data_IF_405501058420
#
_entry.id   IF_405501058420
#
_cell.length_a   1.000
_cell.length_b   1.000
_cell.length_c   1.000
_cell.angle_alpha   90.00
_cell.angle_beta   90.00
_cell.angle_gamma   90.00
#
_symmetry.space_group_name_H-M   'P 1'
#
loop_
_entity.id
_entity.type
_entity.pdbx_description
1 polymer ?
#
# COMPACT_ATOMS: atom_id res chain seq x y z
N UNK A 1 -10.76 23.25 15.78
CA UNK A 1 -11.53 21.60 15.22
C UNK A 1 -12.24 20.50 15.96
N UNK A 2 -12.84 19.93 15.79
CA UNK A 2 -13.70 18.89 16.18
C UNK A 2 -12.95 17.46 15.57
N UNK A 3 -12.64 16.51 16.63
CA UNK A 3 -11.83 15.25 16.02
C UNK A 3 -13.15 14.05 16.46
N UNK A 4 -13.46 13.33 15.23
CA UNK A 4 -14.51 12.25 15.89
C UNK A 4 -13.68 10.79 14.67
N UNK A 5 -13.34 9.82 15.91
CA UNK A 5 -12.89 8.91 14.90
C UNK A 5 -14.00 7.60 14.51
N UNK A 6 -14.52 7.24 13.45
CA UNK A 6 -15.74 6.79 13.32
C UNK A 6 -15.45 5.45 13.45
N UNK A 7 -14.16 5.17 12.97
CA UNK A 7 -13.16 3.61 12.98
C UNK A 7 -11.86 4.16 12.48
N UNK A 8 -11.00 2.82 13.17
CA UNK A 8 -9.80 2.34 13.20
C UNK A 8 -8.81 3.41 14.20
N UNK A 9 -9.41 3.10 15.40
CA UNK A 9 -8.60 3.54 16.58
C UNK A 9 -8.00 2.36 17.54
N UNK A 10 -9.07 1.68 17.70
CA UNK A 10 -8.37 -0.26 18.76
C UNK A 10 -8.51 -1.18 17.57
N UNK A 11 -8.10 -0.80 16.14
CA UNK A 11 -7.93 -1.53 15.38
C UNK A 11 -6.97 -1.71 14.11
N UNK A 12 -6.27 -2.37 13.25
CA UNK A 12 -5.55 -2.34 12.01
C UNK A 12 -6.61 -1.96 11.41
N UNK A 13 -6.76 -0.98 10.04
CA UNK A 13 -7.00 -1.10 9.01
C UNK A 13 -8.70 -0.28 9.27
N UNK A 14 -9.49 -0.27 8.03
CA UNK A 14 -10.76 0.40 8.19
C UNK A 14 -10.87 1.86 8.84
N UNK A 15 -10.00 2.91 8.44
CA UNK A 15 -9.92 4.15 8.93
C UNK A 15 -10.97 5.14 8.36
N UNK A 16 -11.49 5.49 9.33
CA UNK A 16 -12.77 6.77 8.98
C UNK A 16 -12.99 7.77 10.24
N UNK A 17 -11.90 8.88 10.01
CA UNK A 17 -12.17 9.83 10.46
C UNK A 17 -12.91 10.95 9.98
N UNK A 18 -13.39 11.77 11.10
CA UNK A 18 -14.23 13.35 10.55
C UNK A 18 -13.39 14.35 11.13
N UNK A 19 -13.13 15.22 10.24
CA UNK A 19 -12.50 16.81 11.31
C UNK A 19 -13.35 17.30 10.75
N UNK A 20 -13.99 18.35 11.83
CA UNK A 20 -15.27 19.41 11.52
C UNK A 20 -14.65 20.42 11.96
N UNK A 21 -15.49 21.89 11.83
CA UNK A 21 -15.57 22.81 12.50
C UNK A 21 -17.10 23.25 12.67
N UNK A 22 -17.43 24.51 12.93
CA UNK A 22 -19.01 24.88 13.11
C UNK A 22 -19.51 24.92 11.36
N UNK A 23 -19.18 25.15 10.51
CA UNK A 23 -19.54 25.37 9.21
C UNK A 23 -18.82 24.30 7.86
N UNK A 24 -17.99 23.69 8.53
CA UNK A 24 -17.02 22.47 7.47
C UNK A 24 -17.19 21.38 8.29
N UNK A 25 -17.46 20.25 7.56
CA UNK A 25 -17.01 18.40 7.63
C UNK A 25 -16.55 18.16 6.43
N UNK A 26 -15.66 17.26 7.09
CA UNK A 26 -14.42 16.31 5.92
C UNK A 26 -14.44 15.19 6.75
N UNK A 27 -13.99 14.15 5.26
CA UNK A 27 -13.42 12.83 6.55
C UNK A 27 -12.38 12.72 6.07
N UNK A 28 -11.52 12.07 6.30
CA UNK A 28 -9.95 10.88 6.11
C UNK A 28 -10.12 10.09 6.18
N UNK A 29 -9.79 9.13 5.25
CA UNK A 29 -10.02 8.11 4.39
C UNK A 29 -11.55 7.76 4.80
N UNK A 30 -11.88 6.27 3.99
CA UNK A 30 -13.01 5.59 4.15
C UNK A 30 -12.57 4.10 3.93
N UNK A 31 -12.59 3.51 4.60
CA UNK A 31 -11.74 2.34 4.76
C UNK A 31 -12.19 1.23 4.86
N UNK A 32 -11.79 -0.11 4.33
CA UNK A 32 -12.61 -1.22 4.66
C UNK A 32 -12.09 -1.85 5.99
N UNK A 33 -13.05 -2.56 6.55
CA UNK A 33 -12.31 -3.55 7.72
C UNK A 33 -11.55 -4.63 6.96
N UNK A 34 -10.36 -5.13 7.80
CA UNK A 34 -9.45 -6.25 7.29
C UNK A 34 -10.23 -7.72 7.28
N UNK A 35 -10.61 -7.93 7.92
CA UNK A 35 -11.19 -9.30 8.15
C UNK A 35 -13.04 -9.52 7.36
N UNK A 36 -13.13 -8.42 6.94
CA UNK A 36 -14.60 -8.33 6.36
C UNK A 36 -14.65 -8.97 4.59
N UNK A 37 -14.04 -9.59 4.49
CA UNK A 37 -14.14 -10.22 2.80
C UNK A 37 -15.57 -10.45 2.21
N UNK A 38 -16.38 -10.63 2.82
CA UNK A 38 -17.89 -11.58 2.37
C UNK A 38 -19.45 -10.46 2.84
N UNK A 39 -19.00 -10.20 3.59
CA UNK A 39 -20.71 -8.88 3.69
C UNK A 39 -20.49 -7.72 4.33
N UNK A 40 -20.16 -6.85 3.67
CA UNK A 40 -19.49 -5.57 4.46
C UNK A 40 -20.77 -5.02 4.08
N UNK A 41 -21.50 -4.34 5.71
CA UNK A 41 -22.26 -3.71 5.78
C UNK A 41 -21.49 -2.23 5.94
N UNK A 42 -22.24 -1.37 5.24
CA UNK A 42 -21.73 0.30 5.71
C UNK A 42 -21.89 0.51 6.85
N UNK A 43 -20.67 1.35 7.13
CA UNK A 43 -20.73 1.74 8.83
C UNK A 43 -22.05 2.96 8.62
N UNK A 44 -22.87 2.89 9.89
CA UNK A 44 -23.58 4.05 10.29
C UNK A 44 -23.27 4.98 10.52
N UNK A 45 -23.06 6.14 8.92
CA UNK A 45 -21.84 7.48 9.41
C UNK A 45 -23.34 8.10 8.36
N UNK A 46 -24.14 9.09 9.09
CA UNK A 46 -25.29 9.52 8.98
C UNK A 46 -24.73 10.85 7.69
N UNK A 47 -24.88 11.01 6.71
CA UNK A 47 -24.38 11.76 5.49
C UNK A 47 -23.21 11.32 5.04
N UNK A 48 -22.81 10.38 5.03
CA UNK A 48 -21.47 10.30 4.18
C UNK A 48 -21.83 9.09 3.23
N UNK A 49 -23.04 8.15 3.08
CA UNK A 49 -23.20 7.48 2.16
C UNK A 49 -24.24 7.14 1.55
N UNK A 50 -25.53 7.83 2.45
CA UNK A 50 -26.82 7.61 2.47
C UNK A 50 -27.46 9.07 0.87
N UNK A 51 -26.81 10.65 1.88
CA UNK A 51 -26.76 11.38 1.58
C UNK A 51 -25.59 12.59 0.84
N UNK A 52 -25.95 13.93 1.01
CA UNK A 52 -24.31 14.82 1.32
C UNK A 52 -23.98 15.53 2.18
N UNK A 53 -23.92 14.82 3.27
CA UNK A 53 -23.77 15.61 4.45
C UNK A 53 -22.10 16.33 4.80
N UNK A 54 -21.65 15.76 3.63
CA UNK A 54 -19.89 16.35 4.18
C UNK A 54 -19.21 16.91 2.98
N UNK A 55 -18.58 18.33 3.36
CA UNK A 55 -17.96 18.99 2.67
C UNK A 55 -16.99 18.50 1.27
N UNK A 56 -16.32 17.11 1.76
CA UNK A 56 -15.21 16.45 1.14
C UNK A 56 -15.10 15.31 1.97
N UNK A 57 -14.18 14.09 1.19
CA UNK A 57 -13.51 13.12 1.30
C UNK A 57 -11.83 13.12 1.42
N UNK A 58 -10.77 12.94 1.80
CA UNK A 58 -8.92 13.08 1.76
C UNK A 58 -9.01 11.66 1.69
N UNK A 59 -8.09 11.14 0.45
CA UNK A 59 -7.98 9.52 0.75
C UNK A 59 -6.19 9.62 0.61
N UNK A 60 -5.78 9.38 2.00
CA UNK A 60 -4.26 9.05 2.15
C UNK A 60 -3.45 8.46 1.06
N UNK A 61 -3.95 7.16 0.89
CA UNK A 61 -3.43 6.30 0.06
C UNK A 61 -4.57 5.38 -0.39
N UNK A 62 -4.21 4.01 -1.39
CA UNK A 62 -4.92 3.42 -1.84
C UNK A 62 -5.13 1.92 -1.47
N UNK A 63 -4.78 1.56 -0.36
CA UNK A 63 -5.00 0.00 0.00
C UNK A 63 -6.88 0.19 0.83
N UNK A 64 -6.95 -0.95 0.34
CA UNK A 64 -8.41 -1.12 0.87
C UNK A 64 -9.25 -1.02 1.86
N UNK A 65 -8.38 -1.20 3.39
CA UNK A 65 -8.28 -0.33 4.38
C UNK A 65 -8.23 1.18 4.61
N UNK A 66 -7.96 2.15 3.87
CA UNK A 66 -7.99 2.94 3.55
C UNK A 66 -9.20 4.15 2.65
N UNK A 67 -8.82 3.22 1.40
CA UNK A 67 -10.29 3.83 0.29
C UNK A 67 -11.09 2.87 -0.10
N UNK A 68 -11.48 1.84 0.53
CA UNK A 68 -12.37 0.46 0.01
C UNK A 68 -13.91 0.76 0.24
N UNK A 69 -13.81 1.90 0.86
CA UNK A 69 -15.58 2.10 1.01
C UNK A 69 -15.94 3.57 -0.11
N UNK A 70 -14.85 4.22 -0.62
CA UNK A 70 -14.97 5.42 -1.55
C UNK A 70 -15.88 5.02 -2.44
N UNK A 71 -16.12 4.18 -3.39
CA UNK A 71 -16.85 3.55 -3.93
C UNK A 71 -18.03 3.75 -3.89
N UNK A 72 -18.67 3.79 -2.40
CA UNK A 72 -20.22 4.27 -2.14
C UNK A 72 -20.54 5.15 -1.44
N UNK A 73 -19.15 6.35 -0.69
CA UNK A 73 -19.16 7.35 -0.67
C UNK A 73 -20.49 7.71 -1.46
N UNK A 74 -21.30 8.75 -1.08
CA UNK A 74 -22.41 10.16 -1.82
C UNK A 74 -21.47 10.60 -2.88
N UNK A 75 -22.89 10.44 -4.25
CA UNK A 75 -22.06 10.76 -5.70
C UNK A 75 -21.71 12.34 -5.17
N UNK A 76 -22.44 13.32 -4.68
CA UNK A 76 -22.52 14.41 -4.29
C UNK A 76 -21.17 15.22 -3.81
N UNK A 77 -20.46 14.08 -2.87
CA UNK A 77 -19.32 14.21 -2.10
C UNK A 77 -18.33 14.13 -2.57
N UNK A 78 -17.33 15.46 -2.87
CA UNK A 78 -16.46 15.46 -3.64
C UNK A 78 -15.08 14.71 -2.75
N UNK A 79 -14.57 14.10 -3.88
CA UNK A 79 -13.24 12.79 -3.39
C UNK A 79 -12.14 13.14 -3.97
N UNK A 80 -10.85 13.70 -2.87
CA UNK A 80 -9.46 14.03 -3.26
C UNK A 80 -8.69 13.05 -3.15
N UNK A 81 -7.67 12.46 -3.81
CA UNK A 81 -6.75 11.15 -3.29
C UNK A 81 -5.51 11.72 -4.79
N UNK A 82 -4.26 10.97 -3.91
CA UNK A 82 -2.94 11.23 -5.05
C UNK A 82 -3.20 10.55 -6.67
N UNK A 83 -2.69 11.41 -7.59
CA UNK A 83 -2.57 11.11 -9.11
C UNK A 83 -2.79 9.74 -9.30
N UNK A 84 -0.90 9.56 -8.71
CA UNK A 84 -0.66 8.26 -8.76
C UNK A 84 -1.15 7.01 -8.29
N UNK A 85 -1.91 7.45 -6.99
CA UNK A 85 -2.70 6.34 -6.41
C UNK A 85 -4.02 5.93 -7.17
N UNK A 86 -4.52 7.24 -8.05
CA UNK A 86 -5.78 6.99 -8.89
C UNK A 86 -5.76 6.56 -9.75
N UNK A 87 -4.47 6.17 -10.52
CA UNK A 87 -4.04 5.62 -11.68
C UNK A 87 -3.78 3.83 -11.32
N UNK A 88 -3.37 3.50 -10.37
CA UNK A 88 -3.02 2.77 -9.78
C UNK A 88 -4.42 2.08 -9.83
N UNK A 89 -5.10 2.41 -9.20
CA UNK A 89 -6.77 2.16 -8.95
C UNK A 89 -7.80 1.87 -10.12
N UNK A 90 -7.44 2.99 -11.51
CA UNK A 90 -7.92 2.98 -12.22
C UNK A 90 -7.66 1.55 -12.61
N UNK A 91 -6.15 1.25 -13.41
CA UNK A 91 -5.60 -0.07 -14.23
C UNK A 91 -5.78 -0.94 -13.58
N UNK A 92 -6.08 -1.02 -11.83
CA UNK A 92 -6.89 -2.54 -11.45
C UNK A 92 -7.95 -2.68 -11.73
N UNK A 93 -9.16 -1.34 -11.57
CA UNK A 93 -10.57 -1.52 -11.62
C UNK A 93 -10.97 -2.01 -12.95
N UNK A 94 -10.07 -1.20 -13.94
CA UNK A 94 -10.48 -1.86 -15.43
C UNK A 94 -10.04 -3.01 -16.06
N UNK A 95 -8.90 -3.21 -15.49
CA UNK A 95 -8.35 -5.08 -15.18
C UNK A 95 -9.44 -5.83 -14.81
N UNK A 96 -10.14 -5.33 -13.58
CA UNK A 96 -11.03 -6.29 -12.60
C UNK A 96 -12.85 -6.10 -13.68
N UNK A 97 -13.14 -4.99 -14.32
CA UNK A 97 -14.25 -4.93 -14.74
C UNK A 97 -14.84 -4.11 -13.68
N UNK A 98 -14.42 -3.07 -12.99
CA UNK A 98 -14.98 -2.67 -11.99
C UNK A 98 -15.15 -0.55 -12.42
N UNK A 99 -16.28 -0.43 -12.23
CA UNK A 99 -16.03 1.00 -12.67
C UNK A 99 -15.90 1.82 -11.38
N UNK A 100 -14.25 2.45 -11.66
CA UNK A 100 -13.92 3.65 -10.40
C UNK A 100 -14.08 4.97 -10.06
N UNK A 101 -14.24 5.24 -9.04
CA UNK A 101 -14.90 6.43 -8.96
C UNK A 101 -14.09 7.88 -9.41
N UNK A 102 -15.23 8.82 -9.63
CA UNK A 102 -14.55 9.78 -10.10
C UNK A 102 -13.65 10.93 -9.01
N UNK A 103 -12.56 11.17 -8.45
CA UNK A 103 -11.86 12.71 -7.82
C UNK A 103 -12.18 13.77 -8.58
N UNK A 104 -12.23 14.47 -7.22
CA UNK A 104 -12.71 15.90 -7.62
C UNK A 104 -11.20 16.73 -7.68
N UNK A 105 -10.18 16.12 -7.17
CA UNK A 105 -9.10 16.66 -7.72
C UNK A 105 -8.33 15.81 -7.14
N UNK A 106 -7.12 16.12 -7.42
CA UNK A 106 -5.68 15.34 -6.69
C UNK A 106 -4.90 16.10 -5.94
N UNK A 107 -4.20 15.23 -4.58
CA UNK A 107 -3.28 15.89 -3.61
C UNK A 107 -1.96 15.88 -4.64
N UNK A 108 -1.29 16.68 -3.72
CA UNK A 108 0.12 17.09 -4.43
C UNK A 108 1.04 17.30 -3.14
N UNK A 109 2.15 17.19 -2.97
CA UNK A 109 2.63 17.61 -2.24
C UNK A 109 3.23 18.83 -1.94
N UNK A 110 2.37 19.36 -0.72
CA UNK A 110 1.98 21.16 -0.11
C UNK A 110 1.54 22.21 -1.07
N UNK A 111 0.66 21.41 -2.17
CA UNK A 111 -0.37 22.12 -2.54
C UNK A 111 -1.09 22.18 -1.91
N UNK A 112 -2.03 22.80 -0.64
CA UNK A 112 -3.56 22.87 -0.27
C UNK A 112 -3.95 22.97 -0.82
N UNK A 113 -5.32 22.40 -0.44
CA UNK A 113 -6.79 22.48 -0.73
C UNK A 113 -7.58 22.78 0.44
N UNK A 114 -8.47 24.02 0.26
CA UNK A 114 -9.42 24.24 1.08
C UNK A 114 -10.67 23.90 0.75
N UNK A 115 -11.51 23.84 1.73
CA UNK A 115 -12.87 23.40 1.78
C UNK A 115 -13.58 24.09 2.99
N UNK A 116 -14.31 25.11 2.55
CA UNK A 116 -15.12 25.63 3.80
C UNK A 116 -14.04 26.40 4.36
N UNK A 117 -14.40 26.29 5.43
CA UNK A 117 -13.03 27.16 6.52
C UNK A 117 -11.82 25.63 6.85
N UNK A 118 -11.95 24.92 6.43
CA UNK A 118 -10.79 23.87 6.57
C UNK A 118 -9.80 23.94 5.53
N UNK A 119 -8.22 23.81 5.73
CA UNK A 119 -7.37 24.03 4.34
C UNK A 119 -6.50 22.47 4.95
N UNK A 120 -6.61 21.98 4.04
CA UNK A 120 -5.89 20.23 4.17
C UNK A 120 -4.69 20.56 2.94
N UNK A 121 -3.45 20.47 3.79
CA UNK A 121 -2.55 20.51 2.87
C UNK A 121 -1.45 18.72 3.33
N UNK A 122 -1.53 17.97 1.90
CA UNK A 122 -0.85 16.80 1.90
C UNK A 122 0.65 17.12 1.87
N UNK A 123 1.35 16.25 3.00
CA UNK A 123 2.47 15.39 2.66
C UNK A 123 2.89 14.42 1.97
N UNK A 124 3.81 14.50 0.87
CA UNK A 124 4.09 13.13 0.34
C UNK A 124 5.28 12.16 1.23
N UNK A 125 4.58 10.89 1.62
CA UNK A 125 5.54 10.19 2.99
C UNK A 125 5.63 8.75 1.94
N UNK A 126 6.89 7.95 2.80
CA UNK A 126 7.08 6.49 2.32
C UNK A 126 5.56 5.75 2.66
N UNK A 127 5.51 5.03 1.96
CA UNK A 127 4.53 3.68 2.78
C UNK A 127 4.70 2.64 1.73
N UNK A 128 4.49 1.45 1.27
CA UNK A 128 4.12 0.25 0.60
C UNK A 128 3.03 0.62 -0.39
N UNK A 129 2.55 1.64 -0.53
CA UNK A 129 1.44 2.42 -1.63
C UNK A 129 1.99 3.30 -1.69
N UNK A 130 1.95 3.25 -3.18
CA UNK A 130 2.78 4.41 -4.11
C UNK A 130 2.14 5.90 -4.28
N UNK A 131 2.28 7.07 -3.65
CA UNK A 131 1.65 8.26 -3.69
C UNK A 131 0.88 8.01 -2.61
N UNK A 132 1.65 7.95 -1.16
CA UNK A 132 0.69 8.22 -0.30
C UNK A 132 0.74 9.67 0.48
N UNK A 133 0.31 10.25 1.44
CA UNK A 133 -0.21 11.26 2.07
C UNK A 133 -0.25 11.40 3.64
N UNK A 134 0.43 12.48 4.25
CA UNK A 134 0.00 12.82 5.45
C UNK A 134 -0.78 14.10 5.11
N UNK A 135 -2.04 13.99 6.21
CA UNK A 135 -2.48 15.15 5.89
C UNK A 135 -2.79 15.90 7.15
N UNK A 136 -2.28 17.53 6.70
CA UNK A 136 -2.40 18.45 7.94
C UNK A 136 -4.05 19.35 7.59
N UNK A 137 -4.76 19.14 8.62
CA UNK A 137 -5.69 20.39 8.74
C UNK A 137 -5.80 21.52 9.46
N UNK A 138 -6.09 22.20 8.74
CA UNK A 138 -5.78 23.68 9.48
C UNK A 138 -7.21 24.33 9.57
N UNK A 139 -7.57 24.89 10.77
CA UNK A 139 -9.10 25.68 10.77
C UNK A 139 -8.69 26.64 11.91
N UNK A 140 -9.52 27.68 12.67
CA UNK A 140 -9.39 28.35 13.52
C UNK A 140 -7.85 28.33 14.35
N UNK A 141 -6.97 28.52 13.65
CA UNK A 141 -5.53 28.79 14.00
C UNK A 141 -5.52 27.15 14.91
N UNK A 142 -5.76 26.46 14.53
CA UNK A 142 -5.48 25.02 15.06
C UNK A 142 -5.24 24.09 14.05
N UNK A 143 -4.01 23.05 14.62
CA UNK A 143 -3.54 22.37 13.49
C UNK A 143 -2.81 20.58 13.53
N UNK A 144 -3.73 19.87 12.78
CA UNK A 144 -4.27 18.55 12.80
C UNK A 144 -3.51 17.49 12.11
N UNK A 145 -2.69 16.83 12.43
CA UNK A 145 -1.61 16.16 11.12
C UNK A 145 -2.38 14.76 11.79
N UNK A 146 -2.97 14.38 10.22
CA UNK A 146 -3.10 12.78 10.35
C UNK A 146 -1.73 12.45 9.34
N UNK A 147 -1.88 11.12 9.76
CA UNK A 147 -0.36 10.61 9.69
C UNK A 147 -0.78 9.41 7.93
N UNK A 148 -2.27 9.21 8.12
CA UNK A 148 -2.36 7.95 7.30
C UNK A 148 -1.38 6.52 7.80
N UNK A 149 -0.98 5.87 6.80
CA UNK A 149 -0.14 4.92 7.35
C UNK A 149 1.60 5.31 6.19
N UNK A 150 2.52 5.01 7.10
CA UNK A 150 4.07 5.86 6.99
C UNK A 150 5.01 4.84 7.46
N UNK A 151 6.32 4.80 6.98
CA UNK A 151 7.48 4.29 7.05
C UNK A 151 8.33 5.19 7.03
N UNK A 152 9.86 4.62 7.56
CA UNK A 152 11.10 5.08 6.77
C UNK A 152 11.87 4.39 6.38
N UNK A 153 11.86 3.38 5.95
CA UNK A 153 12.77 2.12 5.03
C UNK A 153 12.13 2.06 3.98
N UNK A 154 11.37 2.69 3.25
CA UNK A 154 11.47 2.33 1.82
C UNK A 154 12.19 3.50 1.23
N UNK A 155 11.94 4.07 0.00
CA UNK A 155 12.43 4.49 -1.27
C UNK A 155 12.36 6.04 -1.14
N UNK A 156 11.52 6.58 -0.13
CA UNK A 156 11.16 8.49 -0.37
C UNK A 156 12.07 8.06 0.82
N UNK A 157 12.73 9.35 1.03
CA UNK A 157 13.54 9.77 2.19
C UNK A 157 13.00 10.24 3.07
N UNK A 158 12.64 9.70 4.25
CA UNK A 158 11.88 10.20 5.51
C UNK A 158 12.43 11.51 6.16
N UNK A 159 14.07 11.56 5.96
CA UNK A 159 14.87 12.97 6.85
C UNK A 159 14.59 13.83 6.06
N UNK A 160 13.80 13.81 4.61
CA UNK A 160 13.35 15.18 4.35
C UNK A 160 11.89 15.68 4.53
N UNK A 161 11.24 14.62 4.41
CA UNK A 161 9.51 14.52 4.77
C UNK A 161 9.64 15.21 6.12
N UNK A 162 10.33 14.82 7.28
CA UNK A 162 10.36 15.46 8.70
C UNK A 162 10.72 16.72 8.92
N UNK A 163 11.62 17.46 7.74
CA UNK A 163 12.14 18.79 7.60
C UNK A 163 10.71 19.56 7.13
N UNK A 164 9.94 18.89 6.04
CA UNK A 164 9.00 19.57 5.44
C UNK A 164 7.67 19.64 6.00
N UNK A 165 7.56 18.80 7.23
CA UNK A 165 6.11 18.92 8.17
C UNK A 165 6.03 19.96 9.15
N UNK A 166 5.19 20.39 9.90
CA UNK A 166 5.16 21.78 10.63
C UNK A 166 5.55 21.16 11.87
N UNK A 167 5.82 21.97 13.41
CA UNK A 167 5.94 21.78 14.41
C UNK A 167 5.02 22.29 15.40
N UNK A 168 5.00 22.54 15.85
CA UNK A 168 4.15 22.19 17.66
C UNK A 168 2.30 22.62 17.13
N UNK A 169 2.02 21.62 16.70
CA UNK A 169 0.70 21.22 16.24
C UNK A 169 0.01 20.73 17.32
N UNK A 170 -1.29 21.18 17.08
CA UNK A 170 -2.25 21.33 18.33
C UNK A 170 -2.79 19.48 18.66
N UNK A 171 -2.22 18.49 17.43
CA UNK A 171 -2.55 17.07 17.41
C UNK A 171 -2.39 16.50 16.28
N UNK A 172 -1.85 14.96 16.78
CA UNK A 172 -1.12 14.34 15.75
C UNK A 172 -2.32 12.72 15.62
N UNK A 173 -3.00 12.26 14.87
CA UNK A 173 -3.48 11.45 14.63
C UNK A 173 -2.62 10.48 13.87
N UNK A 174 -1.88 9.79 14.76
CA UNK A 174 -0.54 8.43 14.36
C UNK A 174 -0.89 6.92 14.32
N UNK A 175 -0.50 6.56 13.35
CA UNK A 175 -0.87 4.80 13.12
C UNK A 175 0.38 4.28 14.58
N UNK A 176 0.08 3.01 14.28
CA UNK A 176 0.68 2.51 15.06
C UNK A 176 0.65 0.91 14.68
N UNK A 177 0.32 0.62 13.62
CA UNK A 177 0.45 -0.74 13.45
C UNK A 177 1.43 -1.66 13.40
N UNK A 178 2.80 -1.44 14.03
CA UNK A 178 3.61 -2.19 14.30
C UNK A 178 3.88 -2.28 15.97
N UNK A 179 3.49 -1.24 16.41
CA UNK A 179 3.44 -1.45 18.03
C UNK A 179 3.13 -2.89 18.65
N UNK A 180 2.45 -3.73 18.30
CA UNK A 180 1.96 -5.16 18.71
C UNK A 180 3.29 -5.77 18.89
N UNK A 181 4.58 -5.01 18.03
CA UNK A 181 5.54 -6.55 17.30
C UNK A 181 6.54 -5.90 18.58
N UNK A 182 6.90 -6.90 19.96
CA UNK A 182 8.09 -6.50 20.67
C UNK A 182 9.39 -6.34 19.41
N UNK A 183 10.29 -5.52 20.18
CA UNK A 183 11.56 -5.30 18.92
C UNK A 183 11.13 -5.26 17.93
N UNK A 184 10.87 -5.30 16.97
CA UNK A 184 10.58 -4.99 15.82
C UNK A 184 11.34 -3.83 14.76
N UNK A 185 12.21 -4.08 13.98
CA UNK A 185 12.88 -3.32 13.74
C UNK A 185 13.17 -3.34 11.77
N UNK A 186 12.48 -2.65 11.47
CA UNK A 186 11.96 -2.26 9.70
C UNK A 186 13.48 -2.61 9.00
N UNK A 187 13.71 -4.03 8.04
CA UNK A 187 14.64 -4.06 6.69
C UNK A 187 14.44 -2.52 5.99
N UNK A 188 15.19 -2.05 5.17
CA UNK A 188 15.40 -1.33 4.12
C UNK A 188 14.73 -1.96 2.79
N UNK A 189 14.26 -0.92 2.12
CA UNK A 189 14.02 -1.93 0.48
C UNK A 189 15.55 -1.73 -0.03
N UNK A 190 16.46 -1.09 0.41
CA UNK A 190 17.69 -1.54 -0.32
C UNK A 190 18.58 -2.32 -0.09
N UNK A 191 18.74 -2.47 1.36
CA UNK A 191 19.02 -4.22 2.31
C UNK A 191 18.37 -5.38 1.65
N UNK A 192 17.01 -5.54 1.73
CA UNK A 192 16.22 -6.71 0.69
C UNK A 192 16.61 -6.33 -0.61
N UNK A 193 16.92 -5.45 -1.50
CA UNK A 193 17.31 -5.38 -2.56
C UNK A 193 18.69 -7.04 -2.93
N UNK A 194 19.68 -5.75 -1.83
CA UNK A 194 20.79 -6.53 -1.57
C UNK A 194 20.60 -7.92 -1.36
N UNK A 195 20.41 -8.52 -0.52
CA UNK A 195 19.67 -9.95 0.16
C UNK A 195 19.02 -10.64 -1.31
N UNK A 196 17.83 -10.08 -2.08
CA UNK A 196 17.75 -10.63 -3.13
C UNK A 196 18.80 -10.69 -4.07
N UNK A 197 19.88 -9.86 -4.54
CA UNK A 197 20.37 -9.87 -5.31
C UNK A 197 21.38 -11.48 -4.81
N UNK A 198 21.84 -11.56 -3.84
CA UNK A 198 22.93 -12.70 -3.10
C UNK A 198 21.90 -14.29 -3.90
N UNK A 199 20.58 -13.96 -2.99
CA UNK A 199 19.91 -14.96 -3.82
C UNK A 199 19.98 -15.43 -4.86
N UNK A 200 19.58 -14.84 -6.05
CA UNK A 200 19.69 -14.66 -7.49
C UNK A 200 20.79 -15.17 -7.86
N UNK A 201 21.74 -14.72 -7.50
CA UNK A 201 23.31 -15.22 -8.09
C UNK A 201 23.57 -16.66 -7.65
N UNK A 202 23.35 -17.09 -6.72
CA UNK A 202 23.81 -18.62 -6.17
C UNK A 202 22.82 -19.00 -6.81
N UNK A 203 21.69 -18.74 -7.15
CA UNK A 203 20.46 -20.02 -7.67
C UNK A 203 20.46 -19.85 -9.36
N UNK A 204 20.78 -21.41 -9.50
CA UNK A 204 20.86 -21.48 -10.67
C UNK A 204 19.30 -22.22 -11.56
N UNK A 205 18.52 -21.96 -10.67
CA UNK A 205 16.88 -22.50 -11.19
C UNK A 205 16.05 -21.36 -11.45
N UNK A 206 14.49 -21.36 -11.67
CA UNK A 206 13.57 -20.08 -11.83
C UNK A 206 13.31 -19.67 -10.86
N UNK A 207 13.07 -17.93 -11.13
CA UNK A 207 12.81 -17.01 -9.63
C UNK A 207 11.54 -16.74 -10.09
N UNK A 208 10.52 -17.35 -8.84
CA UNK A 208 8.88 -16.51 -8.63
C UNK A 208 9.23 -15.60 -7.63
N UNK A 209 8.18 -14.59 -7.55
CA UNK A 209 8.25 -13.40 -6.71
C UNK A 209 6.88 -13.76 -6.08
N UNK A 210 6.33 -14.47 -5.24
CA UNK A 210 5.07 -13.71 -4.49
C UNK A 210 4.36 -12.81 -3.78
N UNK A 211 4.21 -11.93 -4.29
CA UNK A 211 4.07 -10.04 -3.90
C UNK A 211 2.75 -9.71 -4.60
N UNK A 212 2.51 -8.24 -3.91
CA UNK A 212 1.42 -7.56 -4.63
C UNK A 212 1.84 -7.11 -5.80
N UNK A 213 1.16 -6.88 -6.92
CA UNK A 213 1.17 -6.16 -8.46
C UNK A 213 0.93 -4.52 -7.79
N UNK A 214 0.99 -4.20 -6.87
CA UNK A 214 0.43 -2.62 -6.58
C UNK A 214 1.49 -2.46 -5.62
N UNK A 215 2.57 -3.64 -5.09
CA UNK A 215 3.28 -2.78 -4.10
C UNK A 215 4.91 -1.97 -5.39
N UNK A 216 4.75 -1.33 -5.30
CA UNK A 216 5.57 -0.17 -6.55
C UNK A 216 7.11 -0.52 -5.93
N UNK A 217 7.29 0.04 -5.16
CA UNK A 217 8.65 -0.13 -4.52
C UNK A 217 9.03 -1.54 -4.58
N UNK A 218 8.15 -2.60 -3.89
CA UNK A 218 8.48 -4.20 -4.27
C UNK A 218 8.86 -4.50 -5.79
N UNK A 219 7.84 -4.07 -6.35
CA UNK A 219 8.52 -4.32 -7.74
C UNK A 219 9.68 -3.73 -8.26
N UNK A 220 10.37 -2.46 -7.96
CA UNK A 220 11.52 -1.73 -8.45
C UNK A 220 12.73 -2.68 -7.34
N UNK A 221 11.99 -3.32 -6.45
CA UNK A 221 13.36 -4.37 -5.53
C UNK A 221 13.88 -5.27 -6.32
N UNK A 222 12.54 -6.04 -6.44
CA UNK A 222 12.59 -7.49 -7.46
C UNK A 222 13.15 -7.23 -8.69
N UNK A 223 12.62 -6.11 -9.43
CA UNK A 223 13.59 -5.84 -10.96
C UNK A 223 15.02 -5.44 -10.93
N UNK A 224 15.50 -4.48 -10.12
CA UNK A 224 16.95 -4.51 -10.01
C UNK A 224 17.80 -5.21 -9.43
N UNK A 225 17.45 -6.48 -8.82
CA UNK A 225 17.76 -7.66 -8.72
C UNK A 225 18.07 -8.49 -9.19
N UNK A 226 17.27 -8.71 -10.35
CA UNK A 226 16.76 -9.26 -11.29
C UNK A 226 18.04 -8.72 -12.57
N UNK A 227 17.73 -7.57 -12.88
CA UNK A 227 19.46 -6.67 -13.93
C UNK A 227 20.33 -7.09 -13.30
N UNK A 228 20.84 -6.66 -11.79
CA UNK A 228 21.86 -7.06 -11.28
C UNK A 228 22.59 -8.46 -11.59
N UNK A 229 21.55 -9.73 -11.44
CA UNK A 229 21.83 -11.14 -11.76
C UNK A 229 21.66 -11.25 -13.34
N UNK A 230 21.51 -10.81 -14.28
CA UNK A 230 21.41 -10.66 -15.93
C UNK A 230 19.94 -11.64 -15.98
N UNK A 231 18.71 -11.19 -15.23
CA UNK A 231 17.68 -12.05 -15.43
C UNK A 231 16.70 -10.93 -16.22
N UNK A 232 16.25 -11.44 -17.05
CA UNK A 232 14.58 -10.84 -17.15
C UNK A 232 14.05 -10.49 -16.38
N UNK A 233 12.79 -9.44 -16.68
CA UNK A 233 12.15 -9.44 -14.82
C UNK A 233 10.46 -9.64 -16.11
N UNK A 234 9.78 -10.35 -15.19
CA UNK A 234 8.50 -11.06 -16.28
C UNK A 234 7.53 -10.52 -14.74
N UNK A 235 6.46 -10.14 -16.12
CA UNK A 235 4.97 -9.08 -15.05
C UNK A 235 4.31 -10.09 -16.06
N UNK A 236 3.29 -10.56 -14.61
CA UNK A 236 1.68 -10.63 -15.23
C UNK A 236 1.38 -9.21 -15.78
N UNK A 237 -0.22 -9.71 -16.76
CA UNK A 237 -0.74 -8.49 -17.44
C UNK A 237 -1.45 -7.75 -16.42
N UNK A 238 -1.93 -8.31 -15.90
CA UNK A 238 -2.71 -7.14 -14.35
C UNK A 238 -1.82 -6.19 -13.93
N UNK A 239 -0.45 -6.68 -13.32
CA UNK A 239 1.37 -6.31 -12.95
C UNK A 239 1.44 -4.97 -14.17
N UNK A 240 1.16 -5.28 -15.64
CA UNK A 240 1.85 -4.92 -16.09
C UNK A 240 0.85 -3.46 -16.64
N UNK A 241 -0.53 -3.62 -16.61
CA UNK A 241 -1.44 -2.21 -16.39
C UNK A 241 -1.34 -1.28 -15.74
N UNK A 242 -1.02 -1.77 -14.45
CA UNK A 242 -0.82 -1.18 -12.96
C UNK A 242 0.90 -0.04 -13.28
N UNK A 243 1.81 -1.00 -13.90
CA UNK A 243 3.13 -0.36 -13.81
C UNK A 243 3.45 0.64 -14.94
N UNK A 244 2.41 0.39 -15.82
CA UNK A 244 2.25 1.29 -17.55
C UNK A 244 1.54 2.79 -17.12
N UNK A 245 0.50 2.44 -16.20
CA UNK A 245 -0.31 3.51 -15.73
C UNK A 245 0.18 4.38 -14.83
N UNK A 246 1.83 4.00 -14.14
CA UNK A 246 2.48 5.11 -13.70
C UNK A 246 3.37 5.01 -14.59
N UNK A 247 4.30 4.63 -15.25
CA UNK A 247 5.16 4.96 -16.37
C UNK A 247 6.20 5.77 -15.73
N UNK A 248 7.27 6.28 -16.14
CA UNK A 248 8.22 6.93 -16.01
C UNK A 248 9.50 6.20 -15.78
N UNK A 249 10.20 6.35 -14.35
CA UNK A 249 11.52 5.74 -14.00
C UNK A 249 10.66 3.92 -13.16
N UNK A 250 9.86 3.90 -12.99
CA UNK A 250 9.21 2.33 -12.84
C UNK A 250 8.93 1.57 -14.06
N UNK A 251 9.75 0.24 -13.50
CA UNK A 251 9.93 -0.56 -14.18
C UNK A 251 8.60 -1.35 -14.90
N UNK A 252 8.20 -1.14 -16.11
CA UNK A 252 6.97 -1.21 -17.04
C UNK A 252 7.40 -2.03 -18.20
N UNK A 253 6.16 -2.42 -19.07
CA UNK A 253 5.99 -3.29 -20.41
C UNK A 253 7.39 -2.51 -21.32
N UNK A 254 7.64 -1.27 -21.07
CA UNK A 254 8.08 -0.42 -22.52
C UNK A 254 9.69 -0.21 -21.85
N UNK A 255 10.08 -1.31 -21.32
CA UNK A 255 11.37 -1.49 -20.20
C UNK A 255 11.89 -2.82 -21.06
N UNK A 256 13.11 -2.59 -21.87
CA UNK A 256 13.67 -3.61 -22.88
C UNK A 256 14.06 -4.73 -22.06
N UNK A 257 14.13 -4.93 -21.02
CA UNK A 257 14.39 -6.20 -20.21
C UNK A 257 13.12 -6.63 -19.25
N UNK A 258 11.87 -6.29 -19.19
CA UNK A 258 10.15 -6.27 -18.84
C UNK A 258 9.90 -7.06 -19.98
N UNK A 259 9.48 -8.36 -19.55
CA UNK A 259 8.63 -9.01 -20.59
C UNK A 259 7.31 -8.79 -19.93
N UNK A 260 6.01 -9.58 -20.92
CA UNK A 260 4.51 -9.20 -20.39
C UNK A 260 3.94 -10.41 -20.56
N UNK A 261 3.22 -11.58 -20.12
CA UNK A 261 2.45 -12.57 -20.36
C UNK A 261 1.54 -12.39 -19.37
N UNK A 262 0.53 -13.66 -19.98
CA UNK A 262 -0.76 -13.75 -19.64
C UNK A 262 -1.34 -14.64 -18.86
N UNK A 263 -2.37 -15.17 -18.11
CA UNK A 263 -2.57 -15.98 -17.46
C UNK A 263 -4.22 -16.67 -17.88
N UNK A 264 -4.73 -15.40 -18.48
CA UNK A 264 -5.86 -15.83 -19.18
C UNK A 264 -5.93 -15.60 -20.56
N UNK A 265 -6.47 -16.17 -21.68
CA UNK A 265 -5.71 -16.12 -22.86
C UNK A 265 -7.18 -15.26 -23.29
N UNK A 266 -8.45 -15.03 -22.67
CA UNK A 266 -9.11 -14.00 -23.14
C UNK A 266 -8.21 -12.62 -23.08
N UNK A 267 -7.68 -12.37 -22.74
CA UNK A 267 -7.21 -11.06 -22.06
C UNK A 267 -5.71 -10.86 -23.61
N UNK A 268 -5.76 -11.71 -24.43
CA UNK A 268 -4.74 -11.50 -25.51
C UNK A 268 -4.80 -10.08 -25.86
N UNK A 269 -5.83 -9.73 -26.62
CA UNK A 269 -5.97 -8.58 -27.08
C UNK A 269 -5.54 -7.34 -26.38
N UNK A 270 -5.19 -6.88 -25.26
CA UNK A 270 -4.52 -6.44 -24.33
C UNK A 270 -3.26 -6.92 -24.39
N UNK A 271 -2.78 -8.03 -23.95
CA UNK A 271 -1.29 -8.06 -24.48
C UNK A 271 -0.85 -7.59 -25.59
N UNK A 272 -1.57 -7.86 -26.48
CA UNK A 272 -0.96 -7.34 -28.11
C UNK A 272 -0.19 -6.13 -28.45
N UNK A 273 -0.83 -4.98 -26.77
CA UNK A 273 -0.33 -3.65 -27.07
C UNK A 273 0.99 -3.60 -27.08
N UNK A 274 1.57 -4.26 -25.86
CA UNK A 274 3.03 -4.58 -25.49
C UNK A 274 3.84 -5.57 -26.64
N UNK A 275 5.11 -4.63 -27.08
CA UNK A 275 5.86 -5.24 -27.96
C UNK A 275 6.61 -6.74 -27.15
N UNK A 276 7.20 -6.56 -25.98
CA UNK A 276 7.76 -7.43 -25.13
C UNK A 276 6.46 -8.81 -24.73
N UNK A 277 6.24 -8.65 -25.17
CA UNK A 277 5.10 -10.13 -24.87
C UNK A 277 5.40 -11.44 -24.70
N UNK A 278 5.40 -12.05 -24.48
CA UNK A 278 6.02 -13.56 -24.65
C UNK A 278 5.22 -15.11 -24.13
N UNK A 279 5.52 -15.89 -24.37
CA UNK A 279 5.03 -17.06 -24.17
C UNK A 279 5.36 -18.07 -23.29
N UNK A 280 4.47 -19.23 -22.68
CA UNK A 280 5.36 -20.55 -21.65
C UNK A 280 6.47 -20.72 -22.61
N UNK A 281 6.59 -21.02 -24.12
CA UNK A 281 8.04 -21.27 -24.81
C UNK A 281 9.50 -20.61 -24.48
N UNK A 282 9.33 -19.81 -24.53
CA UNK A 282 10.08 -18.79 -24.40
C UNK A 282 10.62 -18.36 -22.86
N UNK A 283 9.64 -18.38 -22.48
CA UNK A 283 9.99 -18.59 -20.74
C UNK A 283 10.43 -19.68 -20.26
N UNK A 284 10.28 -20.94 -20.76
CA UNK A 284 11.01 -22.20 -20.12
C UNK A 284 12.55 -22.15 -20.59
N UNK A 285 13.00 -21.47 -21.63
CA UNK A 285 14.26 -21.25 -22.18
C UNK A 285 14.73 -20.05 -21.69
N UNK A 286 14.24 -19.12 -20.88
CA UNK A 286 14.61 -18.12 -20.56
C UNK A 286 15.08 -18.02 -18.92
N UNK A 287 15.99 -17.58 -18.55
CA UNK A 287 17.09 -16.90 -17.18
C UNK A 287 15.63 -15.72 -16.74
N UNK A 288 14.95 -15.55 -15.34
CA UNK A 288 14.14 -15.03 -15.34
C UNK A 288 14.17 -14.38 -13.78
N UNK A 289 13.53 -13.40 -13.54
CA UNK A 289 12.59 -13.26 -12.14
C UNK A 289 10.96 -12.81 -12.53
N UNK A 290 10.13 -13.56 -11.92
CA UNK A 290 8.63 -13.57 -12.22
C UNK A 290 8.00 -13.60 -10.79
N UNK A 291 7.22 -12.49 -11.32
CA UNK A 291 6.14 -11.56 -10.40
C UNK A 291 4.45 -13.05 -10.44
N UNK A 292 4.65 -13.34 -9.25
CA UNK A 292 3.41 -14.13 -9.44
C UNK A 292 2.49 -14.25 -8.12
N UNK A 293 1.14 -14.40 -8.21
CA UNK A 293 0.21 -14.35 -7.34
C UNK A 293 -0.50 -15.62 -6.83
N UNK A 294 -1.00 -15.67 -5.98
CA UNK A 294 -1.32 -17.13 -5.36
C UNK A 294 -2.43 -17.61 -6.48
N UNK A 295 -3.53 -17.09 -6.86
CA UNK A 295 -4.38 -17.62 -7.93
C UNK A 295 -3.64 -17.89 -9.64
N UNK A 296 -2.51 -17.50 -9.77
CA UNK A 296 -1.38 -18.64 -10.51
C UNK A 296 -1.62 -19.36 -10.21
N UNK A 297 -1.69 -20.76 -9.61
CA UNK A 297 -1.00 -21.53 -9.66
C UNK A 297 -0.99 -22.63 -10.69
N UNK A 298 -2.31 -22.62 -11.09
CA UNK A 298 -3.20 -23.54 -12.48
C UNK A 298 -1.93 -23.20 -13.97
N UNK A 299 -1.75 -21.92 -13.98
CA UNK A 299 -0.55 -21.58 -14.89
C UNK A 299 1.03 -21.61 -14.43
N UNK A 300 1.92 -21.82 -13.13
CA UNK A 300 2.37 -22.30 -12.66
C UNK A 300 2.74 -24.24 -13.13
N UNK A 301 1.60 -24.70 -12.39
CA UNK A 301 1.54 -25.98 -13.24
C UNK A 301 1.88 -26.13 -14.62
N UNK A 302 1.31 -25.33 -15.22
CA UNK A 302 1.19 -25.80 -16.92
C UNK A 302 2.93 -25.40 -17.13
N UNK A 303 3.40 -24.15 -16.51
CA UNK A 303 4.71 -24.23 -17.03
C UNK A 303 5.68 -25.12 -16.61
N UNK A 304 5.34 -25.53 -15.11
CA UNK A 304 6.38 -27.14 -15.00
C UNK A 304 6.33 -27.91 -16.16
N UNK A 305 4.97 -28.30 -17.05
CA UNK A 305 5.49 -29.10 -17.54
C UNK A 305 6.40 -29.07 -18.61
N UNK A 306 6.81 -27.37 -19.12
CA UNK A 306 7.36 -27.18 -20.05
C UNK A 306 9.08 -27.26 -19.93
N UNK A 307 9.38 -26.71 -18.46
CA UNK A 307 10.68 -26.24 -17.76
C UNK A 307 10.33 -27.09 -16.46
N UNK A 308 11.96 -27.69 -15.65
CA UNK A 308 12.23 -28.01 -14.31
C UNK A 308 11.96 -27.04 -13.54
N UNK A 309 11.23 -26.72 -12.46
CA UNK A 309 11.08 -26.37 -11.13
C UNK A 309 12.18 -26.29 -9.97
N UNK A 310 12.88 -27.55 -10.30
CA UNK A 310 14.09 -28.55 -9.78
C UNK A 310 15.34 -26.98 -9.36
N UNK A 311 15.52 -26.68 -8.09
CA UNK A 311 16.17 -25.83 -7.70
C UNK A 311 15.87 -24.27 -7.51
N UNK A 312 14.52 -24.35 -7.72
CA UNK A 312 14.06 -23.13 -8.31
C UNK A 312 13.68 -22.32 -7.20
N UNK A 313 13.31 -21.15 -7.04
CA UNK A 313 12.86 -20.42 -6.01
C UNK A 313 11.83 -19.58 -5.75
N UNK A 314 10.95 -19.87 -4.70
CA UNK A 314 9.94 -18.69 -4.62
C UNK A 314 10.08 -17.91 -3.50
N UNK A 315 10.47 -16.31 -3.69
CA UNK A 315 10.41 -15.32 -2.83
C UNK A 315 9.08 -14.90 -2.24
N UNK A 316 8.59 -15.55 -0.91
CA UNK A 316 7.75 -14.79 -0.62
C UNK A 316 7.60 -13.72 0.28
N UNK A 317 7.06 -12.72 -0.33
CA UNK A 317 7.20 -11.42 -0.30
C UNK A 317 5.75 -10.56 0.35
N UNK A 318 5.44 -10.82 1.17
CA UNK A 318 4.21 -10.92 1.92
C UNK A 318 4.53 -10.71 3.48
N UNK A 319 3.46 -10.18 4.13
CA UNK A 319 3.47 -10.63 5.59
C UNK A 319 3.56 -11.87 5.97
N UNK A 320 3.87 -12.36 7.27
CA UNK A 320 3.96 -13.77 7.37
C UNK A 320 2.55 -14.00 7.55
N UNK A 321 1.72 -13.39 8.49
CA UNK A 321 0.01 -13.74 8.71
C UNK A 321 -0.58 -14.13 7.74
N UNK A 322 -0.52 -13.62 6.61
CA UNK A 322 -0.90 -14.25 5.28
C UNK A 322 -0.73 -15.82 5.31
N UNK A 323 0.70 -16.41 5.30
CA UNK A 323 0.65 -17.86 5.77
C UNK A 323 -0.36 -18.73 6.63
N UNK A 324 -1.32 -18.17 7.75
CA UNK A 324 -2.13 -18.87 7.87
C UNK A 324 -2.99 -19.06 6.71
N UNK A 325 -3.24 -18.02 6.34
CA UNK A 325 -4.72 -18.22 5.38
C UNK A 325 -4.39 -19.43 4.08
N UNK A 326 -5.73 -20.48 4.42
CA UNK A 326 -6.00 -21.88 3.67
C UNK A 326 -5.58 -21.38 2.28
N UNK A 327 -6.27 -21.07 1.83
CA UNK A 327 -5.25 -20.71 -0.01
C UNK A 327 -4.29 -20.63 -0.36
N UNK A 328 -3.57 -19.59 0.79
CA UNK A 328 -1.88 -19.43 0.89
C UNK A 328 -1.30 -20.96 1.46
N UNK A 329 -1.37 -21.16 1.73
CA UNK A 329 -1.15 -22.68 2.35
C UNK A 329 -1.30 -23.46 0.91
N UNK A 330 -2.27 -23.80 0.79
CA UNK A 330 -2.54 -24.46 -0.62
C UNK A 330 -1.54 -24.11 -1.65
N UNK A 331 -0.83 -23.10 -1.88
CA UNK A 331 -0.48 -21.93 -3.00
C UNK A 331 0.90 -22.68 -2.73
N UNK A 332 1.57 -22.12 -1.19
CA UNK A 332 2.66 -22.39 -1.17
C UNK A 332 3.19 -24.72 -0.84
N UNK A 333 2.58 -25.04 -0.56
CA UNK A 333 2.77 -26.72 -0.77
C UNK A 333 2.91 -26.39 -2.01
N UNK A 334 2.02 -26.28 -2.79
CA UNK A 334 1.92 -26.87 -4.57
C UNK A 334 3.19 -26.15 -5.05
N UNK A 335 3.68 -25.08 -4.69
CA UNK A 335 4.95 -24.52 -5.36
C UNK A 335 5.96 -25.75 -4.58
N UNK A 336 5.61 -25.97 -3.17
CA UNK A 336 7.07 -27.04 -2.93
C UNK A 336 6.98 -28.17 -3.66
N UNK A 337 5.84 -28.83 -3.95
CA UNK A 337 5.65 -29.98 -4.54
C UNK A 337 6.71 -29.89 -5.69
N UNK A 338 6.36 -29.09 -6.59
CA UNK A 338 6.78 -28.31 -7.80
C UNK A 338 8.40 -28.69 -8.04
N UNK A 339 9.04 -28.14 -6.86
CA UNK A 339 10.06 -28.53 -6.41
C UNK A 339 10.88 -27.07 -6.11
N UNK A 340 10.04 -25.65 -6.01
CA UNK A 340 10.76 -24.89 -5.38
C UNK A 340 10.72 -24.84 -3.99
N UNK A 341 11.76 -23.91 -3.61
CA UNK A 341 12.29 -23.82 -2.53
C UNK A 341 12.02 -22.45 -1.96
N UNK A 342 11.27 -22.46 -0.58
CA UNK A 342 10.21 -21.24 -0.61
C UNK A 342 11.78 -20.35 0.52
N UNK A 343 11.63 -19.34 0.24
CA UNK A 343 12.15 -17.94 0.55
C UNK A 343 11.83 -16.49 1.34
N UNK A 344 11.44 -16.56 2.04
CA UNK A 344 11.25 -14.90 2.74
C UNK A 344 11.80 -14.11 2.55
N UNK A 345 11.19 -13.14 1.95
CA UNK A 345 12.11 -11.65 1.59
C UNK A 345 10.96 -10.37 1.96
N UNK A 346 10.33 -10.05 2.95
CA UNK A 346 9.63 -8.80 3.04
C UNK A 346 10.44 -7.95 4.06
N UNK A 347 9.75 -6.60 4.02
CA UNK A 347 9.99 -5.67 5.12
C UNK A 347 8.34 -5.12 4.62
N UNK A 348 8.07 -4.64 6.25
CA UNK A 348 6.66 -3.91 6.42
C UNK A 348 6.49 -2.83 5.66
N UNK A 349 5.49 -2.24 5.31
CA UNK A 349 4.89 -1.07 4.96
C UNK A 349 4.29 -0.04 6.30
N UNK A 350 4.62 -0.39 7.23
CA UNK A 350 4.78 0.60 8.28
C UNK A 350 5.65 1.07 8.74
N UNK A 351 5.31 2.12 9.79
CA UNK A 351 6.64 2.85 10.65
C UNK A 351 6.58 1.48 12.04
N UNK A 352 8.38 1.50 12.11
CA UNK A 352 8.72 0.90 13.49
C UNK A 352 8.36 1.87 14.48
N UNK A 353 9.33 1.78 15.91
CA UNK A 353 8.74 2.61 16.97
C UNK A 353 9.72 3.56 16.94
N UNK A 354 10.94 3.66 16.44
CA UNK A 354 11.94 4.46 15.92
C UNK A 354 11.16 5.42 15.11
N UNK A 355 10.64 5.43 14.12
CA UNK A 355 9.94 6.23 12.93
C UNK A 355 9.09 6.98 13.76
N UNK A 356 8.12 6.30 14.22
CA UNK A 356 7.06 6.97 15.04
C UNK A 356 8.12 8.38 16.31
N UNK A 357 8.68 7.48 16.85
CA UNK A 357 9.26 8.68 18.02
C UNK A 357 9.85 9.59 17.37
N UNK A 358 10.69 9.76 16.27
CA UNK A 358 11.49 10.59 15.28
C UNK A 358 10.08 11.53 14.94
N UNK A 359 9.45 10.82 14.63
CA UNK A 359 7.76 11.94 14.08
C UNK A 359 7.22 12.71 15.08
N UNK A 360 7.00 12.38 16.06
CA UNK A 360 6.24 12.43 17.46
C UNK A 360 7.30 13.71 18.12
N UNK A 361 8.88 13.13 17.73
CA UNK A 361 9.59 14.58 18.15
C UNK A 361 9.76 15.78 17.22
N UNK A 362 9.89 15.58 16.15
CA UNK A 362 9.75 16.60 15.32
C UNK A 362 8.52 17.31 15.06
N UNK A 363 7.13 16.64 15.40
CA UNK A 363 6.29 17.81 14.91
C UNK A 363 5.52 18.24 16.45
N UNK A 364 6.17 18.19 17.65
CA UNK A 364 6.08 18.18 18.28
C UNK A 364 4.34 18.62 19.07
N UNK A 365 3.30 17.62 19.01
CA UNK A 365 2.26 17.93 19.34
C UNK A 365 1.65 18.42 20.67
N UNK A 366 0.66 19.23 20.45
CA UNK A 366 -0.18 19.07 22.23
C UNK A 366 -0.59 17.57 22.99
N UNK A 367 -1.23 17.21 21.79
CA UNK A 367 -2.08 15.18 22.09
C UNK A 367 -1.79 14.83 21.22
N UNK A 368 -1.48 13.64 21.40
CA UNK A 368 -1.05 12.42 20.04
C UNK A 368 -2.82 11.37 20.25
N UNK A 369 -3.27 11.08 18.84
CA UNK A 369 -4.13 10.19 19.38
C UNK A 369 -3.88 8.99 18.45
N UNK A 370 -3.87 7.81 19.19
CA UNK A 370 -3.31 6.20 17.87
C UNK A 370 -4.85 6.60 17.42
N UNK A 371 -4.30 6.11 16.27
CA UNK A 371 -4.76 5.23 15.40
C UNK A 371 -4.38 3.75 14.53
N UNK A 372 -4.75 3.09 13.73
CA UNK A 372 -4.71 1.98 13.11
C UNK A 372 -3.35 1.24 14.00
N UNK A 373 -3.78 0.62 14.78
CA UNK A 373 -3.11 0.39 16.28
C UNK A 373 -3.93 -1.13 16.98
N UNK A 374 -3.89 -1.73 17.35
CA UNK A 374 -4.08 -3.07 18.32
C UNK A 374 -3.56 -2.63 19.53
N UNK A 375 -2.62 -1.79 19.76
CA UNK A 375 -1.86 -1.45 20.75
C UNK A 375 -1.98 -0.15 21.10
N UNK A 376 -3.09 0.59 21.35
CA UNK A 376 -2.68 2.38 21.78
C UNK A 376 -1.90 2.66 22.98
N UNK A 377 -2.03 1.80 24.17
CA UNK A 377 -1.35 1.87 25.42
C UNK A 377 -0.04 2.11 25.55
N UNK A 378 0.90 1.36 24.10
CA UNK A 378 2.27 1.36 23.66
C UNK A 378 2.67 3.21 23.30
N UNK A 379 1.77 3.50 22.75
CA UNK A 379 1.82 4.97 23.03
C UNK A 379 2.35 5.63 23.79
N UNK A 380 1.93 5.74 25.34
CA UNK A 380 1.73 6.48 26.34
C UNK A 380 3.47 5.97 26.82
N UNK A 381 3.83 4.84 26.22
CA UNK A 381 5.12 4.12 27.07
C UNK A 381 6.06 4.60 26.26
N UNK A 382 6.03 4.95 25.04
CA UNK A 382 6.83 5.22 23.96
C UNK A 382 7.24 7.12 23.83
N UNK A 383 6.37 7.55 24.34
CA UNK A 383 6.09 8.96 24.38
C UNK A 383 5.89 9.99 25.73
N UNK A 384 6.31 9.54 27.08
CA UNK A 384 5.68 9.68 28.27
C UNK A 384 5.76 11.28 28.01
N UNK A 385 5.89 12.09 27.62
CA UNK A 385 6.43 13.46 27.85
C UNK A 385 4.72 14.15 26.85
N UNK A 386 4.63 13.56 26.01
CA UNK A 386 3.29 14.02 25.26
C UNK A 386 1.68 13.07 25.88
N UNK A 387 0.91 14.16 26.05
CA UNK A 387 -0.76 14.09 26.20
C UNK A 387 -1.09 12.41 24.97
N UNK A 388 -1.34 11.61 25.60
CA UNK A 388 -2.11 10.68 24.58
C UNK A 388 -3.51 10.53 24.86
N UNK A 389 -4.23 10.86 23.97
CA UNK A 389 -5.57 10.71 24.23
C UNK A 389 -6.20 9.09 23.56
N UNK A 390 -6.91 8.27 24.02
CA UNK A 390 -7.22 6.99 23.81
C UNK A 390 -8.79 7.17 24.00
N UNK A 391 -9.60 7.07 23.38
CA UNK A 391 -11.49 6.91 23.48
C UNK A 391 -11.56 5.49 24.03
N UNK A 392 -12.11 5.61 24.90
CA UNK A 392 -12.68 4.69 25.70
C UNK A 392 -13.68 3.90 24.38
N UNK A 393 -13.65 2.69 23.96
CA UNK A 393 -14.60 2.12 22.80
C UNK A 393 -15.90 2.05 23.83
N UNK A 394 -17.14 2.99 23.58
CA UNK A 394 -18.21 2.59 24.22
C UNK A 394 -19.07 2.16 23.56
#
# INVERSE_FOLDING_TARGET
MNIQIHRGQNQIGGNIIEISTETTKIVLDVGLELDDDKNQELPDIDGLFDFAGYDAVFISHYHGDHLGLAYYVHKDIPIFIGEDSYKIISASDNYKNIETFKPKGFLNHKKSITVGDITVTPYLCDHSAFDSYMLLCEADGEKVLYTGDFRSNGRKPYNWLLKELPKNIDALLCEGTTLSREGYVSQTESELEQEAVELFKTNTGPVFVLQSSMNIDRIVTMYRAAKRTSRIFLEELYMAEITSAIGGSIPNPYFSDVYTFITNPKRYETLSQYDHKVGKDFISKSHFVMCVRNSMLSYLKSLSEKMSFKNGLLVYSFWSGYKENDEMKEFLNECENLGLKIVTLHTSGHADETAIKELIGTVKPKKLIPIHTENAERFKELVPDVVVEIEDCN
#
